data_IF_732431792421
#
_entry.id   IF_732431792421
#
_cell.length_a   1.000
_cell.length_b   1.000
_cell.length_c   1.000
_cell.angle_alpha   90.00
_cell.angle_beta   90.00
_cell.angle_gamma   90.00
#
_symmetry.space_group_name_H-M   'P 1'
#
loop_
_entity.id
_entity.type
_entity.pdbx_description
1 polymer ?
#
# COMPACT_ATOMS: atom_id res chain seq x y z
N UNK A 1 -13.20 4.65 27.64
CA UNK A 1 -11.94 5.44 26.40
C UNK A 1 -10.63 5.68 27.17
N UNK A 2 -10.64 6.39 28.31
CA UNK A 2 -9.13 6.76 29.34
C UNK A 2 -8.40 6.14 29.42
N UNK A 3 -8.71 5.07 30.07
CA UNK A 3 -7.46 4.02 30.52
C UNK A 3 -6.67 3.63 29.28
N UNK A 4 -6.99 3.42 28.06
CA UNK A 4 -6.50 3.10 26.76
C UNK A 4 -5.80 4.47 26.64
N UNK A 5 -5.83 5.44 26.56
CA UNK A 5 -4.87 6.56 25.99
C UNK A 5 -3.64 6.48 27.10
N UNK A 6 -3.83 6.28 28.20
CA UNK A 6 -3.07 6.00 28.89
C UNK A 6 -1.87 5.40 28.74
N UNK A 7 -2.36 4.07 28.31
CA UNK A 7 -1.40 2.92 28.08
C UNK A 7 -0.50 3.26 26.89
N UNK A 8 -1.01 3.99 26.27
CA UNK A 8 -0.41 4.30 24.88
C UNK A 8 0.89 4.83 25.32
N UNK A 9 0.62 6.40 25.57
CA UNK A 9 1.70 7.21 26.49
C UNK A 9 2.50 6.52 27.56
N UNK A 10 2.35 5.49 28.42
CA UNK A 10 2.91 4.79 28.77
C UNK A 10 4.40 4.09 27.89
N UNK A 11 3.86 3.55 27.03
CA UNK A 11 4.50 2.59 25.99
C UNK A 11 5.54 3.83 25.14
N UNK A 12 5.16 4.80 24.78
CA UNK A 12 6.20 5.69 24.20
C UNK A 12 7.08 6.26 25.09
N UNK A 13 6.33 6.81 26.04
CA UNK A 13 7.29 6.76 27.18
C UNK A 13 8.61 5.86 27.70
N UNK A 14 8.23 4.62 27.63
CA UNK A 14 8.98 3.21 28.01
C UNK A 14 10.00 3.05 26.67
N UNK A 15 9.56 3.39 25.19
CA UNK A 15 10.71 3.69 24.33
C UNK A 15 11.68 5.14 24.33
N UNK A 16 11.00 5.77 24.78
CA UNK A 16 11.75 7.15 24.93
C UNK A 16 13.14 7.08 26.44
N UNK A 17 12.70 6.50 27.58
CA UNK A 17 13.59 6.26 28.51
C UNK A 17 14.82 4.58 28.03
N UNK A 18 14.11 4.18 26.95
CA UNK A 18 15.35 2.91 26.37
C UNK A 18 16.36 3.99 25.18
N UNK A 19 15.54 4.69 24.68
CA UNK A 19 16.74 5.56 23.66
C UNK A 19 17.47 6.76 24.74
N UNK A 20 17.16 7.51 25.75
CA UNK A 20 17.78 7.97 26.51
C UNK A 20 18.51 7.34 27.44
N UNK A 21 18.33 6.11 28.05
CA UNK A 21 19.44 5.60 29.11
C UNK A 21 20.80 4.64 27.95
N UNK A 22 20.71 4.56 26.26
CA UNK A 22 22.12 4.54 25.96
C UNK A 22 23.06 5.31 25.82
N UNK A 23 22.67 6.49 25.66
CA UNK A 23 23.74 7.83 25.97
C UNK A 23 24.06 8.52 27.32
N UNK A 24 23.92 7.71 28.04
CA UNK A 24 24.42 7.90 29.44
C UNK A 24 25.52 6.84 29.91
N UNK A 25 26.40 6.20 28.89
CA UNK A 25 27.87 5.87 29.13
C UNK A 25 29.09 6.20 28.45
N UNK A 26 29.57 7.06 29.40
CA UNK A 26 31.15 7.26 29.17
C UNK A 26 31.64 7.86 27.85
N UNK A 27 31.99 9.31 28.01
CA UNK A 27 33.87 9.65 27.47
C UNK A 27 32.97 11.01 26.97
N UNK A 28 33.41 12.37 27.20
CA UNK A 28 32.91 13.54 27.14
C UNK A 28 33.39 13.91 25.79
N UNK A 29 34.55 13.11 24.85
CA UNK A 29 35.14 13.91 23.76
C UNK A 29 34.96 13.23 22.61
N UNK A 30 34.32 11.81 22.45
CA UNK A 30 34.02 11.00 21.35
C UNK A 30 32.79 10.91 20.94
N UNK A 31 32.00 11.07 21.74
CA UNK A 31 30.52 10.98 21.64
C UNK A 31 29.54 12.18 20.87
N UNK A 32 30.61 13.05 20.76
CA UNK A 32 29.57 13.98 19.76
C UNK A 32 30.12 14.19 18.72
N UNK A 33 31.47 13.68 18.16
CA UNK A 33 31.52 13.15 16.65
C UNK A 33 31.08 11.75 16.26
N UNK A 34 30.46 10.71 17.14
CA UNK A 34 30.01 9.98 16.46
C UNK A 34 28.98 9.95 16.28
N UNK A 35 28.20 10.88 16.59
CA UNK A 35 26.54 10.91 16.82
C UNK A 35 26.69 12.05 15.31
N UNK A 36 27.35 12.58 14.96
CA UNK A 36 27.31 13.55 13.93
C UNK A 36 28.05 12.45 12.67
N UNK A 37 28.42 11.49 12.96
CA UNK A 37 29.07 10.81 11.37
C UNK A 37 27.74 9.30 11.25
N UNK A 38 26.98 9.11 12.43
CA UNK A 38 26.01 7.99 12.17
C UNK A 38 24.34 8.45 11.10
N UNK A 39 24.34 7.88 9.91
CA UNK A 39 23.46 7.83 9.49
C UNK A 39 21.96 7.43 10.08
N UNK A 40 20.96 8.25 10.74
CA UNK A 40 20.09 7.48 11.16
C UNK A 40 18.40 6.78 10.04
N UNK A 41 18.43 5.32 10.15
CA UNK A 41 17.13 5.21 9.21
C UNK A 41 15.94 4.44 10.09
N UNK A 42 15.09 4.99 10.07
CA UNK A 42 13.38 5.11 10.22
C UNK A 42 12.89 4.04 9.71
N UNK A 43 12.65 2.69 10.34
CA UNK A 43 11.73 1.78 9.38
C UNK A 43 10.51 1.32 10.37
N UNK A 44 9.47 1.76 9.19
CA UNK A 44 8.34 1.75 10.00
C UNK A 44 7.39 0.42 10.51
N UNK A 45 8.21 -0.77 10.09
CA UNK A 45 7.90 -2.11 10.69
C UNK A 45 9.26 -2.98 11.12
N UNK A 46 8.85 -3.98 12.29
CA UNK A 46 9.84 -4.82 12.38
C UNK A 46 10.38 -5.87 11.71
N UNK A 47 9.37 -6.15 10.71
CA UNK A 47 9.57 -7.41 9.51
C UNK A 47 10.79 -6.28 8.69
N UNK A 48 10.49 -5.09 8.06
CA UNK A 48 11.52 -4.37 7.43
C UNK A 48 12.55 -4.15 8.05
N UNK A 49 12.93 -4.29 9.45
CA UNK A 49 14.14 -3.97 10.56
C UNK A 49 15.15 -5.63 9.59
N UNK A 50 14.11 -6.58 10.25
CA UNK A 50 15.09 -7.79 10.18
C UNK A 50 15.72 -7.96 8.90
N UNK A 51 14.33 -7.55 7.84
CA UNK A 51 14.94 -7.95 6.50
C UNK A 51 16.13 -7.02 5.95
N UNK A 52 16.24 -5.78 6.55
CA UNK A 52 16.76 -4.62 5.66
C UNK A 52 17.95 -4.16 6.29
N UNK A 53 18.00 -3.74 7.80
CA UNK A 53 19.17 -3.73 8.81
C UNK A 53 20.77 -4.58 8.42
N UNK A 54 20.16 -5.46 8.35
CA UNK A 54 21.48 -6.43 8.42
C UNK A 54 22.16 -6.77 7.11
N UNK A 55 21.36 -6.64 6.07
CA UNK A 55 21.63 -6.53 4.66
C UNK A 55 22.26 -5.10 4.37
N UNK A 56 22.08 -4.23 4.37
CA UNK A 56 22.19 -2.61 3.67
C UNK A 56 23.82 -2.59 5.25
N UNK A 57 23.88 -3.06 6.02
CA UNK A 57 24.81 -2.46 6.94
C UNK A 57 26.34 -3.77 6.50
N UNK A 58 25.69 -4.71 6.21
CA UNK A 58 26.89 -5.51 5.26
C UNK A 58 27.53 -4.92 3.82
N UNK A 59 25.87 -3.92 3.05
CA UNK A 59 26.26 -3.78 1.85
C UNK A 59 27.60 -2.12 2.10
N UNK A 60 27.34 -1.64 3.10
CA UNK A 60 28.08 -0.56 3.78
C UNK A 60 28.67 -0.42 5.11
N UNK A 61 29.87 -1.05 4.76
CA UNK A 61 30.24 -1.60 6.05
C UNK A 61 31.63 -0.67 6.96
N UNK A 62 31.14 1.03 5.88
CA UNK A 62 32.20 1.65 6.17
C UNK A 62 31.16 3.14 6.74
N UNK A 63 29.91 2.79 7.04
CA UNK A 63 29.15 3.67 7.02
C UNK A 63 28.69 3.15 8.46
N UNK A 64 28.68 3.92 9.44
CA UNK A 64 27.90 3.81 10.58
C UNK A 64 26.26 4.42 10.49
N UNK A 65 25.52 3.31 10.43
CA UNK A 65 23.62 3.55 10.13
C UNK A 65 23.33 2.86 11.55
N UNK A 66 22.66 3.72 12.42
CA UNK A 66 21.63 3.51 13.31
C UNK A 66 19.74 3.06 12.70
N UNK A 67 19.22 1.98 13.30
CA UNK A 67 18.20 1.70 12.46
C UNK A 67 17.45 1.82 13.78
N UNK A 68 16.41 2.68 13.87
CA UNK A 68 14.95 3.02 14.35
C UNK A 68 13.87 2.08 13.87
N UNK A 69 13.09 1.39 14.60
CA UNK A 69 12.01 0.73 14.32
C UNK A 69 10.75 1.66 15.05
N UNK A 70 9.53 1.62 14.53
CA UNK A 70 8.55 2.29 14.81
C UNK A 70 6.91 1.67 14.44
N UNK A 71 6.54 2.21 14.39
CA UNK A 71 4.85 2.38 13.67
C UNK A 71 4.61 3.06 12.13
N UNK A 72 3.57 2.81 11.57
CA UNK A 72 3.16 3.54 10.35
C UNK A 72 2.45 4.80 10.92
N UNK A 73 2.20 5.22 12.22
CA UNK A 73 1.29 6.39 13.11
C UNK A 73 1.88 8.24 12.39
N UNK A 74 0.96 8.52 11.13
CA UNK A 74 1.15 9.57 11.12
C UNK A 74 1.33 10.79 12.30
N UNK A 75 0.71 10.83 13.59
CA UNK A 75 0.97 11.39 14.35
C UNK A 75 2.40 10.97 15.29
N UNK A 76 2.50 9.98 15.04
CA UNK A 76 4.16 9.72 15.62
C UNK A 76 5.03 10.73 14.84
N UNK A 77 4.97 10.06 13.58
CA UNK A 77 6.10 11.16 12.79
C UNK A 77 5.94 12.63 12.73
N UNK A 78 4.69 13.09 13.16
CA UNK A 78 4.44 14.28 13.36
C UNK A 78 4.85 14.71 14.92
N UNK A 79 4.79 14.41 15.89
CA UNK A 79 5.64 14.17 17.16
C UNK A 79 7.01 14.40 16.92
N UNK A 80 7.89 13.38 16.07
CA UNK A 80 9.31 13.30 15.93
C UNK A 80 9.64 14.34 15.29
N UNK A 81 8.85 14.78 13.57
CA UNK A 81 9.09 16.26 13.44
C UNK A 81 9.13 17.97 14.77
N UNK A 82 8.20 17.70 15.31
CA UNK A 82 7.78 18.70 16.13
C UNK A 82 9.34 18.84 17.35
N UNK A 83 9.63 17.35 17.94
CA UNK A 83 10.48 17.57 18.71
C UNK A 83 12.60 17.44 18.14
N UNK A 84 12.13 17.66 16.72
CA UNK A 84 13.65 17.77 16.13
C UNK A 84 14.73 16.26 16.11
N UNK A 85 13.26 15.35 16.37
CA UNK A 85 14.08 14.27 16.17
C UNK A 85 13.98 13.12 14.38
N UNK A 86 13.13 14.12 13.74
CA UNK A 86 13.49 13.39 12.37
C UNK A 86 14.40 12.26 12.23
N UNK A 87 14.33 11.48 11.80
CA UNK A 87 15.98 10.32 10.97
C UNK A 87 16.38 11.31 9.73
N UNK A 88 17.46 10.73 9.49
CA UNK A 88 18.35 10.95 8.19
C UNK A 88 16.86 10.29 6.85
N UNK A 89 16.69 8.96 6.95
CA UNK A 89 16.37 8.21 6.53
C UNK A 89 14.49 7.67 7.17
N UNK A 90 13.56 8.38 6.31
CA UNK A 90 12.22 8.18 7.19
C UNK A 90 11.61 6.97 6.03
N UNK A 91 11.26 5.81 6.39
CA UNK A 91 10.11 5.14 6.05
C UNK A 91 8.21 4.73 6.44
N UNK A 92 7.46 5.13 5.27
CA UNK A 92 6.14 4.47 5.83
C UNK A 92 5.53 3.94 4.58
N UNK A 93 4.13 3.70 5.19
CA UNK A 93 3.38 2.59 4.20
C UNK A 93 2.09 3.14 4.38
N UNK A 94 1.57 3.10 2.95
CA UNK A 94 0.41 3.67 2.60
C UNK A 94 -0.24 4.85 2.66
N UNK A 95 0.92 6.00 2.77
CA UNK A 95 0.73 7.33 2.88
C UNK A 95 0.63 7.99 1.42
N UNK A 96 -0.42 8.66 1.27
CA UNK A 96 -0.94 9.63 0.04
C UNK A 96 -0.18 10.93 0.49
N UNK A 97 -0.52 11.43 -0.86
CA UNK A 97 0.35 13.19 -0.48
C UNK A 97 -0.51 13.88 0.45
N UNK A 98 -1.98 13.86 0.53
CA UNK A 98 -2.79 14.83 1.65
C UNK A 98 -2.26 14.15 3.34
N UNK A 99 -1.91 13.15 3.28
CA UNK A 99 -1.30 12.37 4.62
C UNK A 99 0.24 13.29 5.17
N UNK A 100 1.12 13.01 4.30
CA UNK A 100 2.26 13.13 3.67
C UNK A 100 2.55 15.19 4.12
N UNK A 101 1.50 15.67 3.50
CA UNK A 101 1.75 17.04 3.81
C UNK A 101 2.34 17.79 5.42
N UNK A 102 1.72 17.07 6.21
CA UNK A 102 2.25 17.92 7.63
C UNK A 102 4.07 17.78 7.44
N UNK A 103 4.72 16.70 6.57
CA UNK A 103 5.87 17.08 6.94
C UNK A 103 7.05 16.70 5.79
N UNK A 104 6.06 17.75 4.62
CA UNK A 104 6.81 18.32 3.22
C UNK A 104 7.85 19.79 3.77
N UNK A 105 7.47 20.09 4.28
CA UNK A 105 8.70 21.47 4.74
C UNK A 105 10.01 20.39 5.27
N UNK A 106 9.71 19.70 6.02
CA UNK A 106 10.88 18.70 6.79
C UNK A 106 11.78 17.88 6.15
N UNK A 107 11.16 17.45 4.63
CA UNK A 107 11.85 16.62 4.06
C UNK A 107 12.75 17.20 2.37
N UNK A 108 13.21 16.48 2.12
CA UNK A 108 13.90 17.01 0.83
C UNK A 108 13.14 16.64 -0.65
N UNK A 109 13.66 17.59 -1.21
CA UNK A 109 12.93 17.06 -2.51
C UNK A 109 14.52 15.91 -3.50
N UNK A 110 13.23 15.02 -3.60
CA UNK A 110 14.10 14.01 -4.31
C UNK A 110 14.09 13.75 -5.73
N UNK A 111 13.27 15.18 -6.35
CA UNK A 111 12.67 15.12 -7.41
C UNK A 111 14.10 14.91 -8.79
N UNK A 112 14.85 15.27 -8.67
CA UNK A 112 16.11 15.35 -9.81
C UNK A 112 17.28 13.81 -9.06
N UNK A 113 16.67 13.43 -8.49
CA UNK A 113 17.74 12.40 -7.79
C UNK A 113 17.20 11.13 -8.98
N UNK A 114 18.76 10.66 -9.38
CA UNK A 114 18.39 9.28 -10.09
C UNK A 114 17.42 8.24 -9.05
N UNK A 115 17.85 8.03 -7.89
CA UNK A 115 15.89 7.04 -7.11
C UNK A 115 14.79 7.75 -7.67
N UNK A 116 14.46 8.56 -7.75
CA UNK A 116 13.14 9.19 -8.35
C UNK A 116 12.92 8.80 -10.34
N UNK A 117 14.60 8.78 -10.78
CA UNK A 117 14.60 8.52 -12.39
C UNK A 117 13.93 6.79 -12.56
N UNK A 118 14.43 6.55 -11.58
CA UNK A 118 14.21 4.94 -11.49
C UNK A 118 12.68 4.34 -11.22
N UNK A 119 11.93 5.30 -10.77
CA UNK A 119 10.41 4.95 -10.95
C UNK A 119 9.63 5.01 -11.50
N UNK A 120 8.79 4.47 -12.42
CA UNK A 120 8.19 4.56 -13.62
C UNK A 120 7.20 5.49 -13.08
N UNK A 121 7.04 6.92 -14.47
CA UNK A 121 6.63 8.26 -14.18
C UNK A 121 4.84 7.92 -14.01
N UNK A 122 4.54 7.12 -14.44
CA UNK A 122 2.97 6.91 -14.01
C UNK A 122 2.78 6.36 -12.78
N UNK A 123 3.39 5.83 -11.95
CA UNK A 123 3.32 6.02 -10.50
C UNK A 123 3.99 7.21 -9.70
N UNK A 124 5.13 7.83 -9.94
CA UNK A 124 6.01 8.35 -9.66
C UNK A 124 5.06 10.14 -9.56
N UNK A 125 4.11 10.65 -10.47
CA UNK A 125 3.20 11.34 -10.77
C UNK A 125 2.37 11.28 -9.68
N UNK A 126 2.08 9.99 -9.01
CA UNK A 126 0.90 9.87 -7.72
C UNK A 126 1.31 10.69 -6.44
N UNK A 127 2.67 10.92 -6.57
CA UNK A 127 3.52 11.25 -5.37
C UNK A 127 4.11 12.47 -5.29
N UNK A 128 4.10 12.92 -6.63
CA UNK A 128 4.51 14.36 -7.08
C UNK A 128 3.50 15.54 -6.37
N UNK A 129 4.56 16.98 -5.76
CA UNK A 129 3.58 18.01 -5.47
C UNK A 129 3.27 18.82 -6.23
N UNK A 130 2.06 19.69 -6.25
CA UNK A 130 2.15 20.72 -7.44
C UNK A 130 3.42 21.40 -7.93
N UNK A 131 3.95 21.43 -7.25
CA UNK A 131 5.42 22.48 -7.42
C UNK A 131 6.39 21.86 -8.32
N UNK A 132 6.04 20.31 -8.72
CA UNK A 132 6.96 19.41 -9.10
C UNK A 132 7.44 18.40 -8.41
N UNK A 133 8.07 18.93 -6.92
CA UNK A 133 8.33 18.11 -5.97
C UNK A 133 8.32 16.73 -5.24
N UNK A 134 9.24 16.15 -5.08
CA UNK A 134 8.64 14.60 -4.51
C UNK A 134 9.13 14.43 -3.36
N UNK A 135 8.90 13.87 -2.37
CA UNK A 135 9.29 14.41 -0.81
C UNK A 135 9.23 12.53 -0.74
N UNK A 136 8.59 11.89 -1.05
CA UNK A 136 8.10 10.18 -0.66
C UNK A 136 8.24 9.84 -1.75
N UNK A 137 9.63 8.89 -2.30
CA UNK A 137 9.74 7.52 -3.06
C UNK A 137 8.75 6.76 -2.97
N UNK A 138 7.85 6.05 -3.55
CA UNK A 138 7.29 4.72 -3.73
C UNK A 138 8.44 3.58 -3.74
N UNK A 139 8.44 2.54 -3.42
CA UNK A 139 9.38 1.75 -3.46
C UNK A 139 8.76 0.48 -4.22
N UNK A 140 7.83 -0.02 -3.37
CA UNK A 140 7.40 -1.32 -3.79
C UNK A 140 5.65 -1.29 -3.10
N UNK A 141 4.95 -2.50 -3.89
CA UNK A 141 3.50 -2.42 -3.52
C UNK A 141 3.10 -3.59 -3.02
N UNK A 142 2.20 -3.70 -2.79
CA UNK A 142 0.82 -4.65 -2.50
C UNK A 142 0.18 -4.82 -3.62
N UNK A 143 -0.49 -5.94 -4.26
CA UNK A 143 -1.24 -6.29 -5.42
C UNK A 143 -2.46 -6.30 -4.49
N UNK A 144 -3.62 -5.87 -4.93
CA UNK A 144 -5.03 -6.36 -4.55
C UNK A 144 -5.66 -6.92 -6.28
N UNK A 145 -6.55 -7.72 -5.59
CA UNK A 145 -7.56 -8.30 -7.09
C UNK A 145 -8.30 -9.41 -6.14
N UNK A 146 -8.65 -10.19 -7.08
CA UNK A 146 -8.88 -12.01 -6.41
C UNK A 146 -8.27 -12.78 -5.86
N UNK A 147 -8.19 -13.22 -4.37
CA UNK A 147 -7.82 -14.36 -4.31
C UNK A 147 -9.06 -15.83 -4.21
N UNK A 148 -8.58 -16.72 -5.31
CA UNK A 148 -9.34 -17.97 -5.71
C UNK A 148 -8.93 -18.84 -4.87
N UNK A 149 -9.70 -19.90 -4.75
CA UNK A 149 -9.58 -21.03 -4.04
C UNK A 149 -10.18 -22.18 -5.19
N UNK A 150 -8.72 -22.66 -5.87
CA UNK A 150 -8.67 -23.46 -7.30
C UNK A 150 -9.32 -25.06 -6.81
N UNK A 151 -9.24 -25.37 -5.30
CA UNK A 151 -9.96 -26.58 -5.25
C UNK A 151 -11.52 -26.91 -5.33
N UNK A 152 -11.89 -25.58 -5.17
CA UNK A 152 -13.25 -25.57 -4.93
C UNK A 152 -14.02 -25.47 -6.54
N UNK A 153 -12.92 -24.96 -7.86
CA UNK A 153 -13.32 -24.59 -8.94
C UNK A 153 -12.80 -25.81 -9.49
N UNK A 154 -12.19 -26.90 -9.55
CA UNK A 154 -11.82 -28.35 -10.05
C UNK A 154 -12.90 -29.10 -9.11
N UNK A 155 -13.09 -28.51 -7.93
CA UNK A 155 -14.17 -30.20 -7.84
C UNK A 155 -15.89 -29.72 -8.17
N UNK A 156 -16.11 -28.61 -8.50
CA UNK A 156 -17.47 -28.28 -9.06
C UNK A 156 -17.71 -28.11 -10.79
N UNK A 157 -15.81 -28.62 -11.74
CA UNK A 157 -15.91 -27.90 -13.00
C UNK A 157 -16.10 -27.16 -13.25
N UNK A 158 -15.90 -25.72 -12.76
CA UNK A 158 -15.88 -24.33 -13.11
C UNK A 158 -14.85 -23.59 -14.03
N UNK A 159 -14.74 -23.12 -14.94
CA UNK A 159 -13.50 -22.91 -15.53
C UNK A 159 -12.81 -21.57 -14.51
N UNK A 160 -11.26 -21.65 -14.09
CA UNK A 160 -10.94 -20.25 -13.46
C UNK A 160 -11.59 -18.78 -14.82
N UNK A 161 -11.86 -18.04 -14.03
CA UNK A 161 -11.79 -16.84 -15.10
C UNK A 161 -11.07 -16.29 -15.08
N UNK A 162 -11.15 -15.43 -16.53
CA UNK A 162 -10.35 -14.93 -17.10
C UNK A 162 -10.98 -13.46 -17.84
N UNK A 163 -11.79 -13.40 -17.73
CA UNK A 163 -12.56 -11.40 -17.98
C UNK A 163 -13.93 -11.59 -17.29
N UNK A 164 -14.43 -10.82 -17.35
CA UNK A 164 -15.69 -10.02 -16.05
C UNK A 164 -16.48 -11.24 -16.37
N UNK A 165 -16.79 -11.76 -17.60
CA UNK A 165 -17.88 -12.21 -18.23
C UNK A 165 -17.60 -13.49 -17.38
N UNK A 166 -17.16 -13.96 -17.24
CA UNK A 166 -16.44 -15.28 -16.74
C UNK A 166 -16.20 -15.64 -15.44
N UNK A 167 -15.94 -14.52 -14.89
CA UNK A 167 -16.04 -14.22 -13.52
C UNK A 167 -17.59 -14.03 -13.05
N UNK A 168 -18.10 -13.43 -13.45
CA UNK A 168 -19.83 -13.18 -13.25
C UNK A 168 -20.35 -14.46 -13.24
N UNK A 169 -20.35 -15.60 -14.23
CA UNK A 169 -20.67 -16.76 -14.78
C UNK A 169 -20.15 -17.95 -13.69
N UNK A 170 -18.84 -17.67 -12.98
CA UNK A 170 -18.58 -18.67 -11.83
C UNK A 170 -18.93 -18.21 -9.88
N UNK A 171 -19.18 -16.94 -10.19
CA UNK A 171 -20.11 -16.45 -9.15
C UNK A 171 -21.87 -17.05 -9.35
N UNK A 172 -22.05 -16.73 -9.91
CA UNK A 172 -23.38 -17.70 -10.15
C UNK A 172 -23.66 -18.81 -10.39
N UNK A 173 -22.62 -19.70 -10.96
CA UNK A 173 -22.46 -20.84 -10.81
C UNK A 173 -22.29 -21.70 -9.10
N UNK A 174 -20.86 -21.11 -8.53
CA UNK A 174 -21.39 -21.31 -7.46
C UNK A 174 -22.20 -21.05 -6.31
N UNK A 175 -22.81 -19.87 -6.49
CA UNK A 175 -24.05 -19.72 -5.76
C UNK A 175 -25.62 -20.51 -5.90
N UNK A 176 -25.23 -21.10 -6.88
CA UNK A 176 -26.40 -22.35 -7.42
C UNK A 176 -26.41 -23.38 -6.39
N UNK A 177 -24.86 -23.66 -6.35
CA UNK A 177 -24.11 -25.19 -5.65
C UNK A 177 -24.66 -24.88 -4.07
N UNK A 178 -24.80 -23.81 -3.39
CA UNK A 178 -24.81 -23.18 -2.08
C UNK A 178 -23.10 -23.07 -1.60
N UNK A 179 -22.59 -22.69 -2.55
CA UNK A 179 -21.12 -21.62 -2.38
C UNK A 179 -21.03 -20.38 -2.67
N UNK A 180 -20.91 -19.73 -1.85
CA UNK A 180 -20.67 -18.22 -2.16
C UNK A 180 -19.64 -18.17 -3.06
N UNK A 181 -19.57 -17.18 -4.13
CA UNK A 181 -19.37 -17.35 -4.99
C UNK A 181 -17.84 -16.27 -5.05
N UNK A 182 -18.57 -14.97 -4.35
CA UNK A 182 -17.62 -14.11 -4.02
C UNK A 182 -18.02 -13.04 -2.63
N UNK A 183 -17.67 -11.92 -2.24
CA UNK A 183 -17.45 -11.60 -1.01
C UNK A 183 -16.11 -10.95 -0.24
N UNK A 184 -16.19 -9.94 0.15
CA UNK A 184 -15.20 -9.31 0.77
C UNK A 184 -15.44 -8.96 2.04
N UNK A 185 -14.40 -8.30 3.53
CA UNK A 185 -14.78 -7.82 4.14
C UNK A 185 -15.30 -6.42 4.19
N UNK A 186 -16.38 -6.27 3.90
CA UNK A 186 -17.46 -5.10 3.23
C UNK A 186 -18.12 -4.67 4.78
N UNK A 187 -17.69 -5.37 5.88
CA UNK A 187 -17.87 -4.86 7.24
C UNK A 187 -16.67 -2.97 7.64
N UNK A 188 -15.65 -2.86 6.48
CA UNK A 188 -14.71 -2.06 6.52
C UNK A 188 -14.85 -1.40 5.28
N UNK A 189 -15.53 0.15 5.58
CA UNK A 189 -15.71 1.34 4.69
C UNK A 189 -14.36 1.49 3.29
N UNK A 190 -13.67 1.36 3.66
CA UNK A 190 -12.59 1.23 2.63
C UNK A 190 -12.54 -0.05 1.57
N UNK A 191 -12.69 -1.43 2.08
CA UNK A 191 -13.13 -2.64 1.26
C UNK A 191 -14.05 -2.24 0.53
N UNK A 192 -15.24 -1.22 0.50
CA UNK A 192 -15.82 -1.04 -0.48
C UNK A 192 -15.36 -0.13 -1.63
N UNK A 193 -14.52 0.85 -0.77
CA UNK A 193 -13.73 1.92 -1.81
C UNK A 193 -12.52 1.39 -2.63
N UNK A 194 -12.36 -0.06 -2.37
CA UNK A 194 -11.29 -0.36 -2.88
C UNK A 194 -11.27 -1.43 -3.97
N UNK A 195 -12.68 -1.94 -3.72
CA UNK A 195 -13.39 -2.77 -4.81
C UNK A 195 -13.66 -1.55 -5.96
N UNK A 196 -14.89 -0.56 -5.31
CA UNK A 196 -14.96 0.19 -6.49
C UNK A 196 -13.46 1.04 -7.28
N UNK A 197 -12.72 0.85 -6.81
CA UNK A 197 -11.67 1.94 -7.46
C UNK A 197 -10.70 0.58 -8.33
N UNK A 198 -10.94 -0.63 -7.59
CA UNK A 198 -10.58 -1.54 -8.32
C UNK A 198 -11.07 -2.12 -9.54
N UNK A 199 -12.27 -2.00 -9.55
CA UNK A 199 -13.37 -2.21 -10.78
C UNK A 199 -13.30 -1.00 -11.66
N UNK A 200 -12.92 0.03 -11.78
CA UNK A 200 -12.91 1.31 -12.79
C UNK A 200 -11.42 1.47 -12.39
N UNK A 201 -10.61 0.87 -12.24
CA UNK A 201 -9.22 1.34 -12.70
C UNK A 201 -8.83 1.60 -13.79
N UNK A 202 -9.30 1.26 -15.06
CA UNK A 202 -8.72 1.48 -16.44
C UNK A 202 -9.31 2.88 -16.30
N UNK A 203 -10.57 3.65 -16.03
CA UNK A 203 -11.00 4.94 -15.92
C UNK A 203 -10.71 5.92 -15.55
N UNK A 204 -10.32 5.35 -13.88
CA UNK A 204 -9.86 6.21 -13.28
C UNK A 204 -7.83 6.33 -13.13
N UNK A 205 -7.40 5.52 -14.52
CA UNK A 205 -6.05 6.00 -15.12
C UNK A 205 -6.43 6.89 -16.13
N UNK A 206 -7.29 7.09 -16.62
CA UNK A 206 -7.56 8.07 -17.94
C UNK A 206 -6.81 9.27 -17.51
N UNK A 207 -6.57 10.09 -18.60
CA UNK A 207 -6.18 11.85 -18.75
C UNK A 207 -7.56 12.68 -17.25
N UNK A 208 -8.59 12.25 -17.60
CA UNK A 208 -9.54 12.85 -16.70
C UNK A 208 -9.70 12.48 -15.22
N UNK A 209 -9.13 11.01 -14.91
CA UNK A 209 -8.94 9.88 -13.66
C UNK A 209 -7.87 10.94 -13.30
N UNK A 210 -6.77 10.69 -14.23
CA UNK A 210 -5.59 11.42 -13.46
C UNK A 210 -5.87 13.21 -12.96
N UNK A 211 -6.10 13.75 -13.56
CA UNK A 211 -6.60 15.11 -13.38
C UNK A 211 -7.60 15.22 -11.95
N UNK A 212 -8.39 14.11 -12.17
CA UNK A 212 -8.97 14.62 -10.62
C UNK A 212 -8.61 14.01 -9.07
N UNK A 213 -7.35 13.07 -9.77
CA UNK A 213 -6.46 12.57 -8.33
C UNK A 213 -5.59 13.07 -8.20
N UNK A 214 -5.38 14.65 -9.24
CA UNK A 214 -4.11 15.13 -8.62
C UNK A 214 -4.84 16.55 -8.23
N UNK A 215 -5.81 16.80 -8.23
CA UNK A 215 -6.96 17.88 -7.64
C UNK A 215 -7.44 17.53 -6.13
N UNK A 216 -7.89 16.13 -5.83
CA UNK A 216 -7.50 15.18 -4.72
C UNK A 216 -6.40 15.46 -3.51
N UNK A 217 -6.07 14.91 -4.28
CA UNK A 217 -4.40 14.67 -3.81
C UNK A 217 -3.44 15.66 -3.17
N UNK A 218 -4.27 17.25 -3.83
CA UNK A 218 -3.42 18.46 -3.25
C UNK A 218 -4.42 19.20 -2.06
N UNK A 219 -3.53 18.69 -1.06
CA UNK A 219 -3.52 19.67 0.36
C UNK A 219 -3.76 20.87 0.16
N UNK A 220 -3.50 21.52 -0.50
CA UNK A 220 -3.64 22.99 -1.21
C UNK A 220 -4.98 23.50 -1.67
N UNK A 221 -6.25 22.24 -2.01
CA UNK A 221 -7.35 22.53 -2.99
C UNK A 221 -8.34 22.77 -1.76
N UNK A 222 -8.66 24.13 -1.01
CA UNK A 222 -9.12 23.76 -0.06
C UNK A 222 -10.73 24.23 -1.03
N UNK A 223 -10.71 24.37 -1.78
CA UNK A 223 -12.21 24.92 -2.74
C UNK A 223 -12.72 24.18 -3.63
N UNK A 224 -11.66 22.96 -3.69
CA UNK A 224 -12.10 21.34 -4.05
C UNK A 224 -12.45 21.89 -5.72
N UNK A 225 -11.43 22.31 -6.29
CA UNK A 225 -11.49 23.24 -7.83
C UNK A 225 -10.64 21.57 -8.53
N UNK A 226 -11.26 21.03 -9.60
CA UNK A 226 -11.44 19.98 -10.83
C UNK A 226 -11.74 18.22 -9.87
N UNK A 227 -12.56 18.40 -9.32
CA UNK A 227 -13.17 17.40 -8.38
C UNK A 227 -14.43 17.09 -9.17
N UNK A 228 -15.06 18.04 -9.84
CA UNK A 228 -16.17 17.93 -10.80
C UNK A 228 -15.51 16.93 -12.12
N UNK A 229 -16.01 15.67 -12.14
CA UNK A 229 -15.38 14.76 -12.84
C UNK A 229 -16.75 13.45 -13.29
N UNK A 230 -17.10 13.00 -14.79
CA UNK A 230 -17.79 11.99 -15.00
C UNK A 230 -17.59 10.70 -14.49
N UNK A 231 -15.87 10.59 -14.42
CA UNK A 231 -15.56 9.59 -14.02
C UNK A 231 -16.26 8.62 -12.72
N UNK A 232 -16.47 9.31 -11.69
CA UNK A 232 -17.13 8.45 -10.63
C UNK A 232 -18.60 8.01 -10.69
N UNK A 233 -19.81 9.07 -11.43
CA UNK A 233 -21.26 8.44 -11.69
C UNK A 233 -20.91 6.61 -12.75
N UNK A 234 -19.81 6.70 -13.64
CA UNK A 234 -19.47 5.75 -14.08
C UNK A 234 -19.24 4.37 -13.54
N UNK A 235 -17.99 5.20 -12.50
CA UNK A 235 -17.69 3.93 -11.67
C UNK A 235 -18.71 3.32 -10.55
N UNK A 236 -19.38 4.26 -10.07
CA UNK A 236 -20.52 3.69 -9.01
C UNK A 236 -21.78 2.71 -10.00
N UNK A 237 -22.46 2.98 -11.27
CA UNK A 237 -22.69 2.48 -11.92
C UNK A 237 -22.15 1.19 -12.14
N UNK A 238 -20.98 0.82 -12.44
CA UNK A 238 -20.37 -0.31 -12.55
C UNK A 238 -20.11 -0.92 -11.08
N UNK A 239 -20.16 -0.74 -10.42
CA UNK A 239 -20.03 -1.20 -8.58
C UNK A 239 -21.53 -1.65 -8.35
N UNK A 240 -22.67 -1.10 -8.70
CA UNK A 240 -24.06 -1.17 -8.42
C UNK A 240 -23.96 -2.50 -9.53
N UNK A 241 -23.91 -2.46 -10.75
CA UNK A 241 -23.95 -3.78 -11.90
C UNK A 241 -22.75 -5.06 -11.21
N UNK A 242 -21.61 -4.58 -10.72
CA UNK A 242 -21.03 -6.05 -10.26
C UNK A 242 -21.52 -6.51 -8.95
N UNK A 243 -22.52 -5.82 -7.82
CA UNK A 243 -23.07 -6.22 -6.81
C UNK A 243 -24.11 -6.91 -7.27
N UNK A 244 -25.21 -6.19 -8.57
CA UNK A 244 -26.32 -6.93 -8.82
C UNK A 244 -25.39 -8.73 -9.97
N UNK A 245 -24.81 -8.69 -10.60
CA UNK A 245 -23.96 -9.73 -11.19
C UNK A 245 -23.59 -10.80 -10.54
N UNK A 246 -22.80 -10.22 -9.48
CA UNK A 246 -21.90 -11.35 -8.41
C UNK A 246 -22.86 -11.80 -6.96
N UNK A 247 -24.19 -11.30 -7.20
CA UNK A 247 -25.11 -11.67 -5.88
C UNK A 247 -24.93 -11.18 -4.59
N UNK A 248 -24.19 -9.94 -4.47
CA UNK A 248 -23.56 -9.42 -3.55
C UNK A 248 -25.09 -8.85 -2.98
N UNK A 249 -25.53 -8.58 -1.79
CA UNK A 249 -25.94 -8.16 -0.91
C UNK A 249 -25.86 -7.68 0.70
N UNK A 250 -27.12 -7.34 1.36
CA UNK A 250 -26.77 -6.24 2.83
C UNK A 250 -26.30 -7.30 3.94
N UNK A 251 -26.19 -8.38 4.01
CA UNK A 251 -25.81 -9.33 4.49
C UNK A 251 -23.93 -9.48 4.32
N UNK A 252 -23.32 -9.08 3.48
CA UNK A 252 -22.04 -8.82 2.95
C UNK A 252 -21.38 -7.63 3.61
N UNK A 253 -22.21 -6.59 4.02
CA UNK A 253 -21.99 -5.61 5.09
C UNK A 253 -21.67 -6.05 6.47
N UNK A 254 -21.94 -6.96 6.89
CA UNK A 254 -21.58 -7.96 8.56
C UNK A 254 -20.51 -8.29 8.10
N UNK A 255 -19.94 -8.45 6.83
CA UNK A 255 -18.46 -9.48 6.31
C UNK A 255 -17.37 -8.78 7.28
N UNK A 256 -16.56 -9.31 8.46
CA UNK A 256 -15.44 -8.61 8.21
C UNK A 256 -14.49 -9.65 7.96
N UNK A 257 -12.90 -9.37 8.42
CA UNK A 257 -11.91 -9.80 7.66
C UNK A 257 -11.82 -11.81 8.40
N UNK A 258 -12.21 -11.72 9.64
CA UNK A 258 -12.07 -13.28 10.12
C UNK A 258 -13.38 -14.13 9.55
N UNK A 259 -14.65 -13.39 9.42
CA UNK A 259 -15.33 -14.11 8.65
C UNK A 259 -15.01 -14.77 7.57
N UNK A 260 -14.56 -13.90 6.69
CA UNK A 260 -13.73 -13.64 5.08
C UNK A 260 -12.73 -15.55 4.87
N UNK A 261 -12.20 -15.51 6.03
CA UNK A 261 -11.03 -16.01 6.48
C UNK A 261 -11.45 -17.44 6.58
N UNK A 262 -12.60 -17.47 7.83
CA UNK A 262 -13.00 -18.48 7.77
C UNK A 262 -14.05 -18.90 7.12
N UNK A 263 -14.84 -18.64 6.18
CA UNK A 263 -15.45 -19.02 4.91
C UNK A 263 -14.80 -19.61 3.96
N UNK A 264 -13.64 -18.71 3.63
CA UNK A 264 -12.59 -19.33 2.30
C UNK A 264 -11.74 -20.47 3.08
N UNK A 265 -11.28 -20.55 4.03
CA UNK A 265 -10.84 -21.95 4.75
C UNK A 265 -11.48 -23.44 4.83
N UNK A 266 -12.77 -22.75 5.26
CA UNK A 266 -14.01 -23.94 5.07
C UNK A 266 -14.58 -24.34 4.12
N UNK A 267 -14.12 -23.89 2.99
CA UNK A 267 -14.63 -24.08 1.43
C UNK A 267 -16.26 -23.69 0.96
N UNK A 268 -16.62 -22.60 1.96
CA UNK A 268 -17.76 -21.85 1.53
C UNK A 268 -17.89 -20.82 0.83
N UNK A 269 -16.39 -20.64 0.37
CA UNK A 269 -16.44 -19.25 -0.75
C UNK A 269 -15.79 -19.37 -1.29
N UNK A 270 -15.90 -19.56 -2.95
CA UNK A 270 -15.05 -19.82 -3.53
C UNK A 270 -13.72 -18.60 -4.10
N UNK A 271 -14.05 -17.21 -4.26
CA UNK A 271 -13.03 -16.12 -4.45
C UNK A 271 -13.40 -14.58 -3.61
N UNK A 272 -12.52 -14.06 -2.76
CA UNK A 272 -12.93 -12.87 -2.24
C UNK A 272 -11.66 -11.83 -2.57
N UNK A 273 -12.17 -10.66 -2.48
CA UNK A 273 -11.47 -9.68 -2.66
C UNK A 273 -10.06 -9.33 -1.70
N UNK A 274 -8.61 -9.90 -1.74
CA UNK A 274 -7.77 -9.46 -1.13
C UNK A 274 -6.06 -8.78 -1.55
N UNK A 275 -5.27 -9.16 -0.73
CA UNK A 275 -4.05 -8.23 -1.12
C UNK A 275 -3.60 -10.15 -1.77
N UNK A 276 -2.42 -10.31 -2.47
CA UNK A 276 -1.29 -11.41 -3.30
C UNK A 276 -1.30 -11.92 -1.99
N UNK A 277 -0.38 -11.55 -0.52
CA UNK A 277 -0.11 -12.19 0.69
C UNK A 277 -1.09 -13.28 0.83
N UNK A 278 -2.16 -12.92 0.79
CA UNK A 278 -3.13 -13.92 1.17
C UNK A 278 -2.79 -15.50 0.45
N UNK A 279 -2.35 -15.38 -0.78
CA UNK A 279 -2.22 -16.67 -1.42
C UNK A 279 -1.61 -17.46 -1.01
N UNK A 280 -0.55 -17.27 -0.77
CA UNK A 280 0.58 -18.09 0.10
C UNK A 280 -0.04 -18.42 1.83
N UNK A 281 -0.79 -17.30 2.28
CA UNK A 281 -1.13 -18.03 3.59
C UNK A 281 -1.91 -19.09 3.65
N UNK A 282 -2.77 -19.48 2.67
CA UNK A 282 -3.89 -20.65 2.18
C UNK A 282 -2.88 -21.42 1.73
N UNK A 283 -2.15 -21.25 0.78
CA UNK A 283 -1.23 -22.58 0.53
C UNK A 283 -0.27 -23.51 1.63
N UNK A 284 -0.28 -22.29 2.47
CA UNK A 284 0.64 -22.52 3.39
C UNK A 284 0.01 -23.68 4.68
N UNK A 285 -1.47 -23.89 4.28
CA UNK A 285 -2.48 -24.47 4.89
C UNK A 285 -3.17 -25.51 3.92
N UNK A 286 -2.99 -25.80 2.67
CA UNK A 286 -2.75 -26.81 2.13
C UNK A 286 -4.34 -26.73 1.07
N UNK A 287 -4.58 -25.54 0.67
CA UNK A 287 -5.59 -25.23 -0.33
C UNK A 287 -4.98 -24.40 -1.51
N UNK A 288 -5.31 -25.00 -2.44
CA UNK A 288 -4.55 -24.73 -3.97
C UNK A 288 -5.38 -23.29 -3.83
N UNK A 289 -4.27 -22.15 -4.09
CA UNK A 289 -4.96 -20.92 -4.08
C UNK A 289 -4.10 -20.04 -5.08
N UNK A 290 -4.82 -19.56 -6.24
CA UNK A 290 -4.21 -18.47 -7.10
C UNK A 290 -5.12 -17.31 -6.64
N UNK A 291 -4.12 -15.92 -7.66
CA UNK A 291 -3.98 -14.65 -7.16
C UNK A 291 -5.07 -13.79 -8.93
N UNK A 292 -5.84 -13.35 -9.30
CA UNK A 292 -6.49 -12.91 -10.37
C UNK A 292 -6.60 -11.16 -9.97
N UNK A 293 -6.60 -10.59 -11.07
CA UNK A 293 -6.72 -9.38 -11.72
C UNK A 293 -8.35 -9.11 -11.75
N UNK A 294 -7.99 -7.48 -11.59
CA UNK A 294 -9.86 -7.06 -11.84
C UNK A 294 -9.94 -7.04 -13.28
N UNK A 295 -10.98 -7.63 -13.41
CA UNK A 295 -11.37 -7.76 -14.87
C UNK A 295 -12.60 -6.70 -15.10
N UNK A 296 -11.91 -5.63 -16.22
CA UNK A 296 -12.68 -4.48 -16.97
C UNK A 296 -13.82 -4.81 -17.40
N UNK A 297 -14.91 -4.18 -17.40
CA UNK A 297 -16.08 -4.41 -18.52
C UNK A 297 -15.35 -4.28 -19.96
N UNK A 298 -14.29 -3.01 -19.89
CA UNK A 298 -13.66 -3.16 -21.37
C UNK A 298 -13.14 -4.00 -21.96
N UNK A 299 -12.37 -5.39 -21.47
CA UNK A 299 -11.98 -6.21 -21.76
C UNK A 299 -10.47 -6.24 -21.08
N UNK A 300 -10.43 -4.81 -20.43
CA UNK A 300 -8.63 -5.32 -19.67
C UNK A 300 -9.14 -5.81 -18.53
N UNK A 301 -7.49 -5.64 -17.95
CA UNK A 301 -7.02 -6.67 -16.63
C UNK A 301 -6.69 -5.68 -15.84
N UNK A 302 -6.52 -5.25 -14.38
CA UNK A 302 -5.72 -4.28 -13.97
C UNK A 302 -5.52 -4.80 -12.22
N UNK A 303 -4.42 -4.27 -11.85
CA UNK A 303 -3.97 -4.53 -10.55
C UNK A 303 -4.27 -3.96 -9.70
N UNK A 304 -5.09 -3.42 -8.44
CA UNK A 304 -5.14 -1.95 -7.74
C UNK A 304 -3.81 -2.39 -6.91
N UNK A 305 -2.64 -1.48 -6.78
CA UNK A 305 -1.54 -1.82 -5.81
C UNK A 305 -1.68 -0.27 -4.73
N UNK A 306 -0.86 -0.96 -3.68
CA UNK A 306 -1.01 -0.07 -2.27
C UNK A 306 0.25 -0.15 -1.66
N UNK A 307 1.30 1.14 -1.68
CA UNK A 307 2.51 1.43 -1.47
C UNK A 307 3.05 0.76 -0.22
N UNK A 308 3.48 -0.17 0.06
CA UNK A 308 3.93 -1.18 0.79
C UNK A 308 5.00 -0.48 1.73
N UNK A 309 5.60 0.20 0.56
CA UNK A 309 7.33 0.91 0.93
C UNK A 309 7.45 2.03 0.61
N UNK A 310 7.28 3.33 1.52
CA UNK A 310 7.43 4.72 0.68
C UNK A 310 9.19 5.05 1.68
N UNK A 311 9.66 5.99 0.80
CA UNK A 311 10.88 6.72 1.11
C UNK A 311 10.96 7.92 1.22
N UNK A 312 11.64 8.44 2.18
CA UNK A 312 11.82 9.79 2.45
C UNK A 312 12.92 9.93 3.08
N UNK A 313 13.54 11.65 3.09
CA UNK A 313 15.03 12.27 3.35
C UNK A 313 14.77 13.32 4.28
N UNK A 314 15.42 13.81 5.37
CA UNK A 314 15.24 14.98 5.85
C UNK A 314 15.93 15.79 5.09
N UNK A 315 14.78 16.85 5.45
CA UNK A 315 15.62 18.16 4.83
C UNK A 315 17.21 18.41 5.57
N UNK A 316 17.25 18.51 6.22
CA UNK A 316 18.60 18.47 7.31
C UNK A 316 20.10 18.30 6.81
N UNK A 317 19.29 16.76 5.80
CA UNK A 317 20.83 16.52 4.73
C UNK A 317 20.99 17.79 3.76
N UNK A 318 20.29 18.91 3.57
CA UNK A 318 20.52 19.91 2.01
C UNK A 318 21.97 20.55 2.86
N UNK A 319 22.02 20.51 4.46
CA UNK A 319 22.88 21.44 5.05
C UNK A 319 24.59 20.90 5.73
N UNK A 320 24.58 19.54 5.15
CA UNK A 320 25.80 18.77 5.21
C UNK A 320 25.78 17.64 4.47
N UNK A 321 27.26 18.16 3.02
CA UNK A 321 26.88 17.50 2.26
C UNK A 321 27.51 15.86 2.48
N UNK A 322 28.94 15.72 3.10
CA UNK A 322 28.98 14.44 3.67
C UNK A 322 27.99 13.43 4.00
N UNK A 323 27.34 14.34 4.95
CA UNK A 323 26.22 13.48 5.75
C UNK A 323 25.08 12.99 4.28
N UNK A 324 24.35 14.20 3.55
CA UNK A 324 23.97 13.62 2.58
C UNK A 324 24.26 12.68 1.49
N UNK A 325 26.14 12.79 1.18
CA UNK A 325 26.18 11.66 0.49
C UNK A 325 25.83 10.10 0.93
N UNK A 326 26.63 9.81 2.26
CA UNK A 326 26.31 9.03 2.92
C UNK A 326 24.76 8.31 3.06
N UNK A 327 23.76 9.09 3.20
CA UNK A 327 22.01 9.02 3.84
C UNK A 327 21.97 8.78 1.62
N UNK A 328 22.47 9.06 0.39
CA UNK A 328 21.85 8.60 -0.56
C UNK A 328 22.59 7.25 -0.60
N UNK A 329 24.06 6.85 0.26
CA UNK A 329 24.39 5.30 -0.72
C UNK A 329 23.52 4.56 0.04
N UNK A 330 22.55 4.53 1.15
CA UNK A 330 22.00 3.78 1.69
C UNK A 330 21.03 3.46 1.23
N UNK A 331 20.08 4.80 1.07
CA UNK A 331 18.97 5.33 0.12
C UNK A 331 19.31 4.07 -1.29
N UNK A 332 20.16 3.99 -2.08
CA UNK A 332 20.55 3.42 -2.95
C UNK A 332 20.40 2.03 -2.65
N UNK A 333 21.07 1.63 -1.51
CA UNK A 333 21.30 0.04 -1.48
C UNK A 333 19.89 -0.09 -0.90
N UNK A 334 18.71 0.23 -0.29
CA UNK A 334 17.37 -0.16 -0.07
C UNK A 334 16.49 -0.10 -0.79
N UNK A 335 17.02 0.96 -2.17
CA UNK A 335 16.35 0.76 -3.18
C UNK A 335 16.48 -0.18 -4.55
N UNK A 336 17.88 -0.83 -4.44
CA UNK A 336 18.04 -1.83 -5.14
C UNK A 336 17.33 -2.95 -5.38
N UNK A 337 17.71 -4.07 -6.54
CA UNK A 337 16.98 -5.17 -6.31
C UNK A 337 17.14 -6.78 -5.62
N UNK A 338 18.25 -6.36 -4.98
CA UNK A 338 18.59 -7.41 -4.13
C UNK A 338 18.03 -7.11 -2.89
N UNK A 339 17.44 -5.52 -2.38
CA UNK A 339 17.51 -5.11 -1.27
C UNK A 339 15.18 -5.34 -1.09
N UNK A 340 14.95 -5.06 -2.48
CA UNK A 340 13.69 -5.42 -2.80
C UNK A 340 12.90 -6.53 -2.87
N UNK A 341 13.99 -7.24 -3.93
CA UNK A 341 13.38 -8.86 -3.46
C UNK A 341 13.61 -9.80 -2.04
N UNK A 342 14.52 -8.98 -1.04
CA UNK A 342 14.57 -9.22 0.04
C UNK A 342 12.65 -9.45 0.99
N UNK A 343 12.35 -8.18 0.40
CA UNK A 343 10.71 -7.84 1.13
C UNK A 343 10.36 -8.91 0.44
N UNK A 344 10.37 -9.28 -0.53
CA UNK A 344 8.87 -10.64 -1.13
C UNK A 344 9.38 -11.85 -0.80
N UNK A 345 10.59 -12.29 -0.25
CA UNK A 345 10.66 -13.53 0.33
C UNK A 345 9.93 -13.89 0.96
N UNK A 346 9.56 -13.25 1.76
CA UNK A 346 7.94 -13.70 3.22
C UNK A 346 7.13 -13.95 2.67
N UNK A 347 6.68 -14.26 1.41
CA UNK A 347 5.43 -14.90 1.18
C UNK A 347 4.52 -13.45 0.88
N UNK A 348 4.88 -12.27 0.96
CA UNK A 348 4.59 -11.28 0.23
C UNK A 348 5.43 -10.45 -0.62
N UNK A 349 4.22 -11.42 -1.69
CA UNK A 349 4.88 -10.76 -3.29
C UNK A 349 4.80 -9.34 -3.49
N UNK A 350 5.84 -8.47 -3.34
CA UNK A 350 5.65 -7.28 -3.51
C UNK A 350 6.13 -6.98 -5.06
N UNK A 351 5.18 -5.72 -5.34
CA UNK A 351 5.84 -5.34 -6.95
C UNK A 351 6.44 -3.98 -6.79
N UNK A 352 7.77 -3.89 -7.39
CA UNK A 352 8.63 -2.80 -7.58
C UNK A 352 7.86 -1.55 -8.56
N UNK A 353 8.08 -0.71 -7.99
CA UNK A 353 7.50 0.25 -8.56
C UNK A 353 8.81 1.32 -9.62
N UNK A 354 9.95 0.05 -9.25
CA UNK A 354 11.51 1.03 -9.91
C UNK A 354 11.23 0.01 -11.92
N UNK A 355 11.83 0.78 -12.40
CA UNK A 355 11.91 0.02 -14.13
C UNK A 355 13.44 -0.55 -13.69
N UNK A 356 14.23 -0.76 -12.74
CA UNK A 356 15.49 -1.52 -12.67
C UNK A 356 15.41 -2.49 -11.70
N UNK A 357 14.27 -3.18 -11.31
CA UNK A 357 14.05 -3.85 -10.73
C UNK A 357 13.15 -4.77 -11.03
N UNK A 358 13.57 -5.92 -11.55
CA UNK A 358 12.81 -7.19 -11.31
C UNK A 358 12.90 -7.82 -10.40
N UNK A 359 11.26 -7.88 -9.57
CA UNK A 359 10.87 -8.98 -8.43
C UNK A 359 10.82 -9.87 -9.08
N UNK A 360 11.22 -10.89 -8.05
CA UNK A 360 11.46 -12.17 -8.46
C UNK A 360 9.87 -12.89 -7.88
N UNK A 361 8.73 -12.77 -9.10
CA UNK A 361 6.90 -12.56 -8.78
C UNK A 361 7.23 -14.68 -8.38
N UNK A 362 6.92 -14.83 -7.37
CA UNK A 362 6.11 -16.41 -7.23
C UNK A 362 5.38 -17.00 -7.74
N UNK A 363 5.50 -18.24 -8.17
CA UNK A 363 4.48 -19.29 -8.50
C UNK A 363 3.22 -18.26 -9.06
N UNK A 364 2.40 -18.48 -8.00
CA UNK A 364 1.21 -17.92 -8.03
C UNK A 364 0.56 -16.41 -8.49
N UNK A 365 1.51 -15.31 -8.86
CA UNK A 365 1.51 -13.91 -9.75
C UNK A 365 1.78 -14.13 -11.17
N UNK A 366 2.36 -15.22 -10.87
CA UNK A 366 2.57 -15.69 -12.81
C UNK A 366 1.10 -15.22 -14.04
N UNK A 367 -0.33 -15.83 -13.29
CA UNK A 367 -1.22 -15.14 -13.69
C UNK A 367 -1.61 -13.66 -13.97
N UNK A 368 -0.50 -12.76 -13.22
CA UNK A 368 -1.18 -11.53 -13.42
C UNK A 368 0.29 -10.88 -13.70
N UNK A 369 1.49 -11.39 -14.14
CA UNK A 369 2.71 -11.00 -14.77
C UNK A 369 1.93 -10.43 -16.34
N UNK A 370 1.05 -10.47 -16.58
CA UNK A 370 1.30 -9.74 -18.24
C UNK A 370 0.90 -8.48 -17.61
N UNK A 371 -0.51 -8.30 -16.61
CA UNK A 371 -0.94 -6.90 -15.97
C UNK A 371 0.32 -6.07 -15.65
N UNK A 372 1.24 -6.66 -15.07
CA UNK A 372 2.16 -5.88 -14.76
C UNK A 372 3.34 -5.15 -16.01
N UNK A 373 3.48 -6.12 -16.66
CA UNK A 373 3.82 -5.97 -17.79
C UNK A 373 3.99 -4.99 -19.01
N UNK A 374 2.29 -4.85 -18.70
CA UNK A 374 1.00 -3.83 -19.45
C UNK A 374 0.71 -2.34 -18.67
N UNK A 375 1.98 -2.33 -17.89
CA UNK A 375 2.25 -1.37 -16.77
C UNK A 375 -0.10 -1.06 -16.27
N UNK A 376 -0.84 -2.11 -15.93
CA UNK A 376 -1.99 -1.85 -15.82
C UNK A 376 -2.23 -2.03 -14.52
N UNK A 377 -1.06 -1.01 -13.62
CA UNK A 377 -1.22 -1.29 -12.38
C UNK A 377 -1.87 0.29 -11.70
N UNK A 378 -2.41 0.07 -10.89
CA UNK A 378 -3.71 1.53 -10.00
C UNK A 378 -3.22 1.58 -8.62
N UNK A 379 -2.49 2.65 -8.35
CA UNK A 379 -2.34 3.01 -7.22
C UNK A 379 -3.56 3.64 -6.50
N UNK A 380 -3.81 2.94 -5.21
CA UNK A 380 -5.32 3.04 -4.37
C UNK A 380 -5.42 4.82 -4.13
N UNK A 381 -6.57 5.16 -4.33
CA UNK A 381 -6.28 6.85 -3.68
C UNK A 381 -6.92 6.17 -2.07
N UNK A 382 -6.06 6.69 -0.92
CA UNK A 382 -6.49 5.97 0.36
C UNK A 382 -7.54 6.67 0.43
N UNK A 383 -8.35 6.47 1.33
CA UNK A 383 -9.75 6.69 2.25
C UNK A 383 -9.12 7.65 3.07
N UNK A 384 -10.08 8.92 2.89
CA UNK A 384 -9.84 9.91 4.30
C UNK A 384 -11.33 10.47 4.52
N UNK A 385 -11.75 11.70 4.92
CA UNK A 385 -12.91 12.16 5.76
C UNK A 385 -13.73 12.80 4.36
N UNK A 386 -12.97 12.80 3.66
CA UNK A 386 -13.51 13.58 1.86
C UNK A 386 -13.83 12.48 1.33
N UNK A 387 -13.28 11.07 1.00
CA UNK A 387 -13.71 10.12 0.40
C UNK A 387 -15.19 9.81 0.89
N UNK A 388 -14.52 9.49 1.91
CA UNK A 388 -15.82 8.42 3.04
C UNK A 388 -17.04 9.59 2.57
N UNK A 389 -16.76 11.20 2.59
CA UNK A 389 -18.05 11.90 2.54
C UNK A 389 -18.50 12.07 0.86
N UNK A 390 -17.73 11.36 -0.14
CA UNK A 390 -18.38 11.34 -1.25
C UNK A 390 -19.40 10.00 -1.47
N UNK A 391 -19.17 9.17 -0.34
CA UNK A 391 -19.62 7.99 -0.10
C UNK A 391 -20.84 7.93 0.41
N UNK A 392 -21.24 8.94 1.84
CA UNK A 392 -22.25 9.88 1.97
C UNK A 392 -23.16 10.20 0.93
N UNK A 393 -22.09 11.34 0.56
CA UNK A 393 -23.46 11.79 -0.64
C UNK A 393 -23.85 10.67 -1.92
N UNK A 394 -23.05 9.76 -2.24
CA UNK A 394 -23.52 9.30 -3.08
C UNK A 394 -24.29 7.43 -2.81
N UNK A 395 -25.22 8.06 -1.29
CA UNK A 395 -25.74 6.59 -1.21
C UNK A 395 -26.32 5.91 -1.71
N UNK A 396 -26.63 5.75 -3.02
CA UNK A 396 -26.42 4.81 -4.29
C UNK A 396 -26.30 3.59 -3.62
N UNK A 397 -24.80 3.29 -3.15
CA UNK A 397 -24.10 2.39 -3.82
C UNK A 397 -24.20 1.55 -2.06
N UNK A 398 -24.35 2.78 -1.52
CA UNK A 398 -24.85 1.70 -0.37
C UNK A 398 -26.32 1.39 0.37
N UNK A 399 -27.27 2.02 -0.45
CA UNK A 399 -28.42 1.89 -0.34
C UNK A 399 -28.53 0.80 -1.78
N UNK A 400 -27.96 0.44 -2.48
CA UNK A 400 -28.25 -0.45 -3.77
C UNK A 400 -27.95 -2.05 -3.01
N UNK A 401 -26.42 -1.49 -1.78
CA UNK A 401 -26.51 -3.04 -0.71
C UNK A 401 -27.26 -3.22 0.31
N UNK A 402 -28.35 -2.06 0.58
CA UNK A 402 -29.81 -1.82 1.62
C UNK A 402 -30.95 -2.65 1.35
N UNK A 403 -31.16 -2.34 0.22
CA UNK A 403 -32.41 -2.09 -0.71
C UNK A 403 -32.22 -3.63 -0.98
#
# INVERSE_FOLDING_TARGET
>A
MKKRKWNRVISVLLVMVTVISLMSGCGKKSAKNEEKDTITVYLWSTKLYEKYAPYIQKQLPDINIEFVVGNNDLDFYRFLKENGGLPDIITCCRFSLHDANPLKDSLMDLSTTNAAGAVYNTYLNNFMNQDGSVNWLPVCADAHGFVVNKDLFKKYHIPLPTDYKSFVSACQAFNKVGIRGFTADYFYDYTCMETLQGLSASELSTAAGRKWRTAYSDPDNTKREGLDSKVWPEAFERMEQFIQDTGLNKDDLNMDYDNVMEMYKSGKLAMYFGSSSGVKIFQDQGIDTTFLPFFQQNGEKWLMTTPYFQVALNRNLTKDETRRQKAMKVLNVMLSEDAQNRIVYDGQDILSYSQDVDTHLTEYLKDVRPVIEENHMYIRIASNDFFLSLIHISEPTRLALIS
#
